data_IF_572192635357
#
_entry.id   IF_572192635357
#
_cell.length_a   1.000
_cell.length_b   1.000
_cell.length_c   1.000
_cell.angle_alpha   90.00
_cell.angle_beta   90.00
_cell.angle_gamma   90.00
#
_symmetry.space_group_name_H-M   'P 1'
#
loop_
_entity.id
_entity.type
_entity.pdbx_description
1 polymer ?
#
# COMPACT_ATOMS: atom_id res chain seq x y z
N UNK A 1 14.01 21.26 9.63
CA UNK A 1 15.65 21.39 10.21
C UNK A 1 15.71 19.95 9.98
N UNK A 2 16.96 19.95 8.94
CA UNK A 2 17.61 18.63 8.14
C UNK A 2 18.40 17.48 8.85
N UNK A 3 17.89 16.79 9.68
CA UNK A 3 17.37 15.53 10.42
C UNK A 3 18.54 14.05 9.75
N UNK A 4 18.13 13.89 8.71
CA UNK A 4 19.45 12.97 7.81
C UNK A 4 18.49 11.79 7.10
N UNK A 5 16.80 12.51 7.45
CA UNK A 5 15.87 11.11 6.71
C UNK A 5 16.19 10.92 5.38
N UNK A 6 16.34 12.02 4.09
CA UNK A 6 16.95 11.60 3.40
C UNK A 6 17.98 10.38 3.11
N UNK A 7 19.12 11.06 3.92
CA UNK A 7 20.32 10.43 4.50
C UNK A 7 20.15 8.89 4.52
N UNK A 8 19.64 8.74 5.30
CA UNK A 8 18.80 7.70 5.75
C UNK A 8 18.20 6.75 4.52
N UNK A 9 17.17 7.02 4.01
CA UNK A 9 16.99 6.76 2.85
C UNK A 9 17.83 6.47 1.59
N UNK A 10 18.95 6.80 1.75
CA UNK A 10 19.98 6.62 0.28
C UNK A 10 21.17 5.41 0.80
N UNK A 11 21.02 4.55 2.53
CA UNK A 11 21.34 3.69 2.66
C UNK A 11 20.97 2.36 2.82
N UNK A 12 19.15 2.76 2.34
CA UNK A 12 18.58 1.54 2.01
C UNK A 12 19.03 0.77 0.67
N UNK A 13 19.35 -0.75 0.51
CA UNK A 13 19.51 -1.39 -0.98
C UNK A 13 18.77 -1.48 -2.08
N UNK A 14 19.63 -0.90 -2.79
CA UNK A 14 19.05 -0.41 -4.19
C UNK A 14 17.68 0.47 -4.23
N UNK A 15 18.12 1.14 -3.29
CA UNK A 15 16.43 2.50 -3.10
C UNK A 15 17.10 3.19 -4.64
N UNK A 16 15.55 3.46 -5.20
CA UNK A 16 14.67 4.27 -5.74
C UNK A 16 14.14 5.92 -5.13
N UNK A 17 14.69 6.75 -5.31
CA UNK A 17 13.98 7.85 -4.93
C UNK A 17 13.07 8.72 -5.51
N UNK A 18 11.57 8.73 -5.39
CA UNK A 18 10.79 9.68 -5.83
C UNK A 18 11.03 10.99 -5.35
N UNK A 19 11.58 11.64 -6.11
CA UNK A 19 11.67 12.84 -5.16
C UNK A 19 10.52 14.25 -5.77
N UNK A 20 9.84 14.22 -4.86
CA UNK A 20 8.39 15.10 -4.70
C UNK A 20 8.80 16.59 -3.95
N UNK A 21 9.44 16.52 -3.76
CA UNK A 21 9.98 18.10 -2.78
C UNK A 21 11.44 18.87 -3.50
N UNK A 22 11.96 17.96 -4.30
CA UNK A 22 13.25 18.20 -4.82
C UNK A 22 14.02 18.48 -4.24
N UNK A 23 14.07 17.80 -2.78
CA UNK A 23 15.03 18.35 -2.19
C UNK A 23 16.14 17.13 -1.95
N UNK A 24 16.39 16.30 -3.05
CA UNK A 24 17.98 15.44 -3.39
C UNK A 24 19.16 15.59 -3.97
N UNK A 25 19.10 16.98 -4.40
CA UNK A 25 20.35 17.83 -4.95
C UNK A 25 21.67 17.06 -4.36
N UNK A 26 21.67 17.43 -3.08
CA UNK A 26 22.87 17.00 -1.56
C UNK A 26 23.06 15.73 -1.47
N UNK A 27 22.31 14.71 -2.34
CA UNK A 27 22.86 13.10 -2.43
C UNK A 27 23.82 12.84 -3.48
N UNK A 28 24.53 12.62 -3.50
CA UNK A 28 25.54 12.15 -4.46
C UNK A 28 25.28 10.72 -4.53
N UNK A 29 25.06 9.86 -5.97
CA UNK A 29 24.69 8.50 -6.18
C UNK A 29 23.67 7.97 -6.04
N UNK A 30 23.08 8.57 -5.75
CA UNK A 30 21.72 7.99 -5.28
C UNK A 30 20.31 8.08 -6.77
N UNK A 31 19.85 7.06 -6.80
CA UNK A 31 19.08 6.79 -7.96
C UNK A 31 17.53 7.62 -8.07
N UNK A 32 17.41 8.91 -8.21
CA UNK A 32 16.23 9.61 -8.11
C UNK A 32 15.48 10.13 -9.40
N UNK A 33 14.16 10.18 -9.60
CA UNK A 33 13.07 10.82 -10.01
C UNK A 33 12.44 11.94 -9.80
N UNK A 34 12.80 13.06 -10.22
CA UNK A 34 12.00 14.17 -10.11
C UNK A 34 10.67 13.94 -9.99
N UNK A 35 9.39 14.24 -9.52
CA UNK A 35 7.16 14.11 -9.18
C UNK A 35 7.13 15.21 -9.20
N UNK A 36 6.53 15.64 -10.34
CA UNK A 36 6.35 16.79 -10.39
C UNK A 36 5.32 16.88 -10.70
N UNK A 37 4.19 16.29 -10.90
CA UNK A 37 2.38 15.61 -10.61
C UNK A 37 2.49 14.07 -11.10
N UNK A 38 1.00 14.06 -10.52
CA UNK A 38 0.85 12.70 -9.75
C UNK A 38 0.99 11.48 -11.22
N UNK A 39 0.48 12.08 -12.35
CA UNK A 39 1.26 11.57 -13.88
C UNK A 39 2.30 10.96 -14.07
N UNK A 40 3.22 11.98 -13.17
CA UNK A 40 4.83 11.25 -14.00
C UNK A 40 4.90 9.64 -12.89
N UNK A 41 4.40 9.96 -11.68
CA UNK A 41 4.55 8.43 -10.83
C UNK A 41 3.76 7.70 -11.05
N UNK A 42 2.55 7.89 -11.91
CA UNK A 42 2.25 6.68 -12.38
C UNK A 42 2.86 6.28 -14.04
N UNK A 43 3.82 7.16 -14.37
CA UNK A 43 4.27 6.74 -15.33
C UNK A 43 5.58 5.72 -14.59
N UNK A 44 6.23 6.54 -13.60
CA UNK A 44 7.44 5.47 -13.06
C UNK A 44 6.58 4.33 -12.21
N UNK A 45 5.42 3.90 -11.56
CA UNK A 45 4.56 2.81 -11.31
C UNK A 45 4.37 1.79 -12.62
N UNK A 46 4.19 2.48 -13.86
CA UNK A 46 3.89 1.37 -15.02
C UNK A 46 5.47 0.98 -15.50
N UNK A 47 6.92 1.32 -15.34
CA UNK A 47 7.99 0.95 -15.26
C UNK A 47 8.38 0.09 -14.27
N UNK A 48 7.84 0.05 -13.00
CA UNK A 48 7.84 -0.87 -11.62
C UNK A 48 7.45 -1.97 -11.74
N UNK A 49 6.25 -2.24 -12.72
CA UNK A 49 5.54 -3.33 -13.17
C UNK A 49 6.80 -4.11 -13.90
N UNK A 50 7.69 -3.68 -14.75
CA UNK A 50 8.53 -4.85 -15.59
C UNK A 50 9.50 -4.97 -14.61
N UNK A 51 9.00 -6.98 -15.20
CA UNK A 51 9.92 -7.49 -14.15
C UNK A 51 11.92 -7.14 -13.58
N UNK A 52 12.56 -6.35 -14.66
CA UNK A 52 13.28 -5.90 -15.12
C UNK A 52 13.69 -5.03 -13.68
N UNK A 53 12.49 -4.03 -13.08
CA UNK A 53 12.81 -3.29 -11.93
C UNK A 53 12.92 -3.96 -10.74
N UNK A 54 12.38 -5.01 -10.45
CA UNK A 54 13.17 -6.04 -9.61
C UNK A 54 14.51 -6.45 -9.20
N UNK A 55 14.79 -6.58 -10.58
CA UNK A 55 16.18 -6.89 -10.61
C UNK A 55 17.55 -5.40 -10.47
N UNK A 56 16.68 -4.12 -10.71
CA UNK A 56 17.26 -2.33 -10.45
C UNK A 56 17.55 -2.67 -9.03
N UNK A 57 15.87 -2.32 -8.36
CA UNK A 57 15.73 -1.73 -7.06
C UNK A 57 14.97 -2.81 -6.06
N UNK A 58 15.22 -2.82 -4.71
CA UNK A 58 14.86 -3.43 -3.50
C UNK A 58 13.77 -2.45 -3.00
N UNK A 59 14.05 -0.97 -2.83
CA UNK A 59 13.12 -0.23 -2.16
C UNK A 59 13.25 1.25 -2.73
N UNK A 60 11.60 1.86 -2.29
CA UNK A 60 11.23 2.88 -2.92
C UNK A 60 11.25 3.86 -2.18
N UNK A 61 11.85 5.04 -2.41
CA UNK A 61 11.96 6.36 -1.10
C UNK A 61 10.89 7.31 -1.70
N UNK A 62 10.12 7.81 -0.55
CA UNK A 62 9.01 8.62 -1.34
C UNK A 62 9.45 9.98 -0.47
N UNK A 63 9.73 11.02 -1.14
CA UNK A 63 10.47 12.24 -0.27
C UNK A 63 9.75 13.83 -0.98
N UNK A 64 8.67 13.99 -0.26
CA UNK A 64 8.07 13.58 0.68
C UNK A 64 6.60 13.13 0.82
N UNK A 65 5.82 12.18 1.79
CA UNK A 65 4.58 12.02 1.39
C UNK A 65 3.42 12.74 1.15
N UNK A 66 3.83 13.93 2.33
CA UNK A 66 2.88 15.59 2.09
C UNK A 66 2.57 15.49 0.76
N UNK A 67 3.62 15.63 -0.10
CA UNK A 67 3.52 16.43 -1.60
C UNK A 67 3.39 15.48 -2.12
N UNK A 68 2.99 14.30 -2.01
CA UNK A 68 2.46 13.06 -2.88
C UNK A 68 1.24 13.23 -2.88
N UNK A 69 0.80 13.20 -1.24
CA UNK A 69 -0.75 13.40 -1.65
C UNK A 69 -1.91 14.55 -1.73
N UNK A 70 -0.62 15.81 -1.70
CA UNK A 70 -1.39 17.47 -2.47
C UNK A 70 -1.48 16.83 -3.88
N UNK A 71 -0.10 16.06 -4.64
CA UNK A 71 0.11 15.73 -6.32
C UNK A 71 -1.29 14.94 -6.90
N UNK A 72 -1.57 14.00 -5.61
CA UNK A 72 -2.89 13.24 -5.46
C UNK A 72 -4.09 14.13 -6.22
N UNK A 73 -4.21 15.11 -5.02
CA UNK A 73 -5.26 15.92 -4.71
C UNK A 73 -5.46 16.49 -5.88
N UNK A 74 -4.24 17.17 -6.61
CA UNK A 74 -4.54 18.31 -7.63
C UNK A 74 -4.85 17.12 -9.44
N UNK A 75 -4.02 16.03 -9.24
CA UNK A 75 -4.77 15.03 -10.52
C UNK A 75 -6.04 14.58 -10.45
N UNK A 76 -7.18 14.55 -9.04
CA UNK A 76 -7.82 14.11 -8.93
C UNK A 76 -9.45 15.44 -9.29
N UNK A 77 -8.42 16.58 -8.99
CA UNK A 77 -9.35 17.60 -9.46
C UNK A 77 -9.58 18.10 -10.67
N UNK A 78 -8.13 17.42 -11.64
CA UNK A 78 -7.88 17.89 -13.04
C UNK A 78 -8.68 17.15 -13.77
N UNK A 79 -8.68 15.57 -13.16
CA UNK A 79 -9.60 14.24 -14.03
C UNK A 79 -11.15 14.87 -13.59
N UNK A 80 -11.53 15.43 -13.08
CA UNK A 80 -13.10 15.71 -12.41
C UNK A 80 -13.42 16.90 -13.38
N UNK A 81 -12.53 17.92 -13.58
CA UNK A 81 -12.63 19.46 -13.88
C UNK A 81 -13.32 20.18 -13.20
N UNK A 82 -12.51 20.33 -11.93
CA UNK A 82 -12.70 21.30 -10.86
C UNK A 82 -11.23 21.55 -10.02
N UNK A 83 -11.48 22.75 -9.53
CA UNK A 83 -10.73 23.49 -8.51
C UNK A 83 -9.91 23.07 -7.35
N UNK A 84 -11.19 22.59 -6.77
CA UNK A 84 -11.07 21.96 -5.71
C UNK A 84 -11.39 20.87 -5.34
N UNK A 85 -10.72 19.89 -4.83
CA UNK A 85 -11.86 18.09 -4.01
C UNK A 85 -13.27 18.32 -3.55
N UNK A 86 -13.46 19.62 -2.74
CA UNK A 86 -14.76 19.84 -2.07
C UNK A 86 -15.42 20.11 -3.37
N UNK A 87 -15.19 20.48 -4.57
CA UNK A 87 -15.64 20.68 -5.97
C UNK A 87 -16.63 19.52 -6.90
N UNK A 88 -16.14 18.49 -6.08
CA UNK A 88 -16.57 17.49 -6.62
C UNK A 88 -18.25 17.04 -6.33
N UNK A 89 -18.68 16.76 -7.25
CA UNK A 89 -20.01 16.10 -7.02
C UNK A 89 -20.59 14.93 -5.83
N UNK A 90 -21.07 15.43 -5.03
CA UNK A 90 -21.71 14.28 -4.32
C UNK A 90 -20.90 13.78 -3.19
N UNK A 91 -19.48 15.15 -3.03
CA UNK A 91 -18.62 14.70 -2.30
C UNK A 91 -17.67 13.48 -2.31
N UNK A 92 -17.63 13.01 -3.34
CA UNK A 92 -17.06 11.90 -3.90
C UNK A 92 -15.79 12.05 -4.39
N UNK A 93 -15.13 12.95 -4.16
CA UNK A 93 -13.69 13.79 -4.52
C UNK A 93 -12.71 13.15 -3.26
N UNK A 94 -13.35 12.62 -2.12
CA UNK A 94 -12.29 12.30 -1.21
C UNK A 94 -12.21 10.88 -1.14
N UNK A 95 -13.52 10.09 -1.72
CA UNK A 95 -13.60 8.73 -2.19
C UNK A 95 -12.59 8.51 -3.07
N UNK A 96 -12.15 9.15 -4.16
CA UNK A 96 -11.19 8.77 -5.21
C UNK A 96 -9.85 9.29 -4.78
N UNK A 97 -9.48 10.65 -4.21
CA UNK A 97 -8.93 10.64 -3.94
C UNK A 97 -8.01 9.25 -2.61
N UNK A 98 -8.78 8.82 -1.93
CA UNK A 98 -8.27 7.87 -0.97
C UNK A 98 -8.25 6.58 -1.92
N UNK A 99 -8.96 6.31 -2.33
CA UNK A 99 -8.93 5.23 -3.42
C UNK A 99 -7.49 5.29 -4.36
N UNK A 100 -7.40 6.20 -5.34
CA UNK A 100 -6.22 6.65 -6.04
C UNK A 100 -5.08 6.55 -5.43
N UNK A 101 -5.12 7.06 -4.18
CA UNK A 101 -3.47 6.90 -3.55
C UNK A 101 -3.50 5.26 -2.63
N UNK A 102 -4.31 4.87 -2.17
CA UNK A 102 -4.49 3.50 -1.59
C UNK A 102 -3.68 2.62 -2.47
N UNK A 103 -4.19 2.80 -3.64
CA UNK A 103 -4.02 1.75 -5.15
C UNK A 103 -2.93 1.70 -5.52
N UNK A 104 -2.23 3.07 -5.63
CA UNK A 104 -0.80 3.22 -6.44
C UNK A 104 0.02 2.56 -4.80
N UNK A 105 0.19 2.68 -3.83
CA UNK A 105 0.71 2.38 -2.73
C UNK A 105 1.19 0.76 -2.38
N UNK A 106 -0.63 0.39 -2.64
CA UNK A 106 -0.78 -1.06 -2.12
C UNK A 106 -0.28 -2.00 -3.63
N UNK A 107 -0.14 -1.20 -4.43
CA UNK A 107 0.52 -2.17 -6.08
C UNK A 107 1.90 -2.18 -5.78
N UNK A 108 2.75 -0.94 -5.07
CA UNK A 108 4.06 -1.10 -5.27
C UNK A 108 4.46 -2.26 -4.15
N UNK A 109 3.65 -2.56 -2.99
CA UNK A 109 4.09 -3.58 -1.81
C UNK A 109 3.34 -4.57 -2.48
N UNK A 110 2.91 -4.82 -3.20
CA UNK A 110 2.21 -6.19 -3.91
C UNK A 110 3.04 -6.49 -5.18
N UNK A 111 4.14 -5.48 -6.01
CA UNK A 111 5.18 -5.73 -6.91
C UNK A 111 6.17 -6.11 -5.88
N UNK A 112 6.26 -6.31 -4.39
CA UNK A 112 7.21 -6.68 -3.78
C UNK A 112 8.51 -5.44 -2.90
N UNK A 113 8.31 -4.41 -3.40
CA UNK A 113 9.33 -3.56 -3.14
C UNK A 113 8.98 -3.28 -1.63
N UNK A 114 10.21 -3.01 -0.61
CA UNK A 114 9.88 -1.76 0.44
C UNK A 114 9.97 -0.82 0.50
N UNK A 115 9.27 -0.06 0.89
CA UNK A 115 8.28 1.29 0.96
C UNK A 115 8.94 1.98 2.34
N UNK A 116 9.66 3.30 1.94
CA UNK A 116 9.83 4.43 2.95
C UNK A 116 9.74 5.86 2.92
N UNK A 117 8.42 5.75 3.37
CA UNK A 117 7.84 7.37 3.46
C UNK A 117 8.27 8.01 4.56
N UNK A 118 9.00 9.27 3.61
CA UNK A 118 9.88 10.56 4.19
C UNK A 118 8.42 11.66 4.41
N UNK A 119 8.49 11.91 6.26
CA UNK A 119 7.63 12.92 6.22
C UNK A 119 8.00 14.31 7.16
N UNK A 120 7.51 15.46 6.93
CA UNK A 120 7.80 16.41 8.18
C UNK A 120 7.11 16.17 9.55
N UNK A 121 7.42 16.47 10.54
CA UNK A 121 6.85 16.41 11.92
C UNK A 121 6.12 17.95 11.74
N UNK A 122 4.90 18.02 12.74
CA UNK A 122 4.09 19.09 13.30
C UNK A 122 4.00 18.42 14.86
N UNK A 123 3.46 19.56 15.63
CA UNK A 123 2.93 19.87 16.92
C UNK A 123 1.57 19.46 16.91
N UNK A 124 0.92 18.38 17.20
CA UNK A 124 -0.73 18.19 17.45
C UNK A 124 -0.83 18.19 18.96
N UNK A 125 -2.23 19.16 19.86
CA UNK A 125 -2.89 18.54 20.80
C UNK A 125 -3.39 17.21 20.95
N UNK A 126 -2.85 16.63 21.97
CA UNK A 126 -3.71 15.11 22.47
C UNK A 126 -4.59 15.28 23.17
N UNK A 127 -5.36 13.91 23.29
CA UNK A 127 -6.47 13.80 24.75
C UNK A 127 -5.95 13.76 25.87
N UNK A 128 -4.37 13.37 26.25
CA UNK A 128 -4.08 13.73 26.90
C UNK A 128 -3.28 15.05 28.20
N UNK A 129 -4.02 15.01 29.02
CA UNK A 129 -3.69 16.25 30.08
C UNK A 129 -2.30 15.88 31.01
N UNK A 130 -1.68 17.25 31.46
CA UNK A 130 -0.91 17.58 31.92
C UNK A 130 -1.41 17.39 33.89
N UNK A 131 -0.40 17.72 34.57
CA UNK A 131 -0.94 17.88 36.09
C UNK A 131 -1.59 19.28 36.13
N UNK A 132 -1.76 20.48 34.80
CA UNK A 132 -2.18 21.76 35.75
C UNK A 132 -3.96 21.39 34.69
N UNK A 133 -3.83 20.28 33.89
CA UNK A 133 -4.86 20.27 33.05
C UNK A 133 -4.99 20.49 31.58
N UNK A 134 -3.77 20.80 30.95
CA UNK A 134 -3.55 21.28 29.89
C UNK A 134 -3.14 20.26 28.66
N UNK A 135 -3.58 20.69 27.20
CA UNK A 135 -3.60 19.43 26.59
C UNK A 135 -2.08 19.01 26.19
N UNK A 136 -1.56 17.91 26.47
CA UNK A 136 -0.26 17.50 26.28
C UNK A 136 0.10 17.76 24.41
N UNK A 137 1.28 18.28 23.94
CA UNK A 137 1.21 18.15 22.53
C UNK A 137 2.10 17.54 22.12
N UNK A 138 1.75 16.56 20.95
CA UNK A 138 3.00 15.37 20.45
C UNK A 138 3.31 15.95 19.44
N UNK A 139 4.42 15.56 18.89
CA UNK A 139 4.82 15.42 17.11
C UNK A 139 4.59 14.71 16.56
N UNK A 140 3.70 14.63 15.93
CA UNK A 140 3.16 13.89 14.56
C UNK A 140 4.03 13.74 13.14
N UNK A 141 3.43 12.74 12.32
CA UNK A 141 3.76 13.04 11.03
C UNK A 141 3.17 14.44 10.48
N UNK A 142 3.56 15.19 9.87
CA UNK A 142 2.76 16.66 9.12
C UNK A 142 2.09 16.14 8.00
N UNK A 143 1.14 15.63 7.67
CA UNK A 143 -0.04 14.40 6.63
C UNK A 143 -1.43 14.90 7.20
N UNK A 144 -2.09 15.24 6.47
CA UNK A 144 -3.39 14.56 6.24
C UNK A 144 -4.31 13.40 6.69
N UNK A 145 -4.99 13.18 8.18
CA UNK A 145 -5.70 12.19 8.30
C UNK A 145 -5.91 11.23 7.35
N UNK A 146 -6.56 11.52 6.44
CA UNK A 146 -6.57 10.51 5.25
C UNK A 146 -5.28 9.57 4.64
N UNK A 147 -4.52 10.66 4.28
CA UNK A 147 -3.11 10.35 3.82
C UNK A 147 -2.71 9.29 5.09
N UNK A 148 -2.70 9.88 6.10
CA UNK A 148 -1.74 9.08 7.35
C UNK A 148 -2.21 7.69 7.42
N UNK A 149 -3.65 7.67 7.82
CA UNK A 149 -4.18 6.12 8.13
C UNK A 149 -3.71 5.54 6.33
N UNK A 150 -3.82 5.48 5.64
CA UNK A 150 -3.96 4.56 4.17
C UNK A 150 -2.35 4.80 4.28
N UNK A 151 -1.07 5.20 4.59
CA UNK A 151 0.18 5.29 4.78
C UNK A 151 0.52 3.94 6.22
N UNK A 152 -0.32 4.31 7.48
CA UNK A 152 -0.06 3.38 8.74
C UNK A 152 -0.63 2.13 8.24
N UNK A 153 -1.61 1.68 7.18
CA UNK A 153 -1.92 0.27 7.05
C UNK A 153 -0.70 -0.42 5.93
N UNK A 154 -0.08 0.13 5.88
CA UNK A 154 1.12 -0.31 4.61
C UNK A 154 2.37 -0.36 5.39
N UNK A 155 2.84 0.52 6.12
CA UNK A 155 4.29 0.56 6.92
C UNK A 155 4.27 -0.56 8.37
N UNK A 156 5.29 -0.96 8.44
CA UNK A 156 5.59 -1.89 9.52
C UNK A 156 5.84 -1.08 10.59
N UNK A 157 6.31 0.07 10.50
CA UNK A 157 7.38 0.84 11.48
C UNK A 157 7.24 2.41 11.01
N UNK A 158 6.48 3.26 12.05
CA UNK A 158 6.61 4.46 12.34
C UNK A 158 7.59 5.12 13.01
N UNK A 159 8.80 5.39 12.48
CA UNK A 159 9.61 5.94 13.41
C UNK A 159 9.68 7.94 13.33
N UNK A 160 9.52 8.26 14.81
CA UNK A 160 10.41 9.36 15.02
C UNK A 160 11.68 9.85 15.23
N UNK A 161 12.23 10.50 14.24
CA UNK A 161 13.59 10.79 14.08
C UNK A 161 13.66 12.38 15.36
N UNK A 162 14.68 12.06 15.93
CA UNK A 162 15.16 13.11 17.29
C UNK A 162 16.63 13.34 17.03
N UNK A 163 16.91 14.53 17.49
CA UNK A 163 18.14 15.00 17.45
C UNK A 163 18.31 15.84 18.89
N UNK A 164 19.18 14.80 19.68
CA UNK A 164 19.09 14.70 21.24
C UNK A 164 20.93 15.55 21.06
N UNK A 165 21.35 17.00 21.93
CA UNK A 165 22.10 17.68 22.29
C UNK A 165 22.92 16.75 23.41
N UNK A 166 24.13 16.21 23.36
CA UNK A 166 24.84 15.76 24.90
C UNK A 166 25.59 17.29 25.48
N UNK A 167 25.60 16.62 26.87
CA UNK A 167 26.62 17.64 27.44
C UNK A 167 28.00 18.91 27.09
N UNK A 168 28.55 17.58 26.31
CA UNK A 168 29.59 18.11 25.82
C UNK A 168 29.61 18.79 24.28
N UNK A 169 28.49 19.42 23.67
CA UNK A 169 27.83 19.72 22.81
C UNK A 169 28.33 18.98 21.65
N UNK A 170 28.51 17.74 21.38
CA UNK A 170 27.91 17.21 20.39
C UNK A 170 26.26 16.64 19.96
N UNK A 171 26.10 15.92 18.93
CA UNK A 171 24.33 15.46 18.65
C UNK A 171 24.43 14.31 18.41
N UNK A 172 23.62 13.74 18.91
CA UNK A 172 23.70 12.02 18.42
C UNK A 172 22.19 12.26 17.84
N UNK A 173 21.91 10.82 17.00
CA UNK A 173 20.43 11.11 16.63
C UNK A 173 19.65 10.02 17.14
N UNK A 174 18.90 9.64 17.27
CA UNK A 174 17.39 8.45 17.53
C UNK A 174 15.87 8.36 16.50
N UNK A 175 15.96 7.15 16.40
CA UNK A 175 14.72 6.55 16.19
C UNK A 175 13.62 6.20 17.31
N UNK A 176 13.00 6.84 17.39
CA UNK A 176 11.89 6.55 18.55
C UNK A 176 10.53 5.45 17.66
N UNK A 177 10.61 3.65 17.88
CA UNK A 177 9.82 3.65 17.64
C UNK A 177 8.23 3.08 17.98
N UNK A 178 8.19 3.66 19.09
CA UNK A 178 7.22 3.10 20.40
C UNK A 178 6.69 5.01 20.80
N UNK A 179 5.48 5.31 20.52
CA UNK A 179 4.64 6.40 20.89
C UNK A 179 5.30 6.69 22.54
N UNK A 180 5.38 8.21 22.88
CA UNK A 180 5.57 8.68 24.33
C UNK A 180 4.03 9.65 24.29
N UNK A 181 4.03 10.39 25.61
CA UNK A 181 3.16 11.47 25.66
C UNK A 181 3.38 12.49 24.53
N UNK A 182 4.47 12.52 24.20
CA UNK A 182 5.46 14.37 23.32
C UNK A 182 5.39 13.33 21.84
N UNK A 183 5.52 12.17 21.82
CA UNK A 183 5.89 11.87 20.47
C UNK A 183 5.30 10.61 19.89
N UNK A 184 4.52 10.87 18.68
CA UNK A 184 3.85 9.61 18.21
C UNK A 184 4.86 8.82 17.26
N UNK A 185 4.60 7.46 17.25
CA UNK A 185 6.05 6.19 16.84
C UNK A 185 4.36 5.07 17.10
N UNK A 186 4.81 3.64 16.42
CA UNK A 186 4.47 2.56 16.34
C UNK A 186 5.24 1.43 15.67
N UNK A 187 5.17 0.43 16.38
CA UNK A 187 5.50 -0.65 15.02
C UNK A 187 4.51 -1.88 15.09
N UNK A 188 4.82 -2.87 13.96
CA UNK A 188 3.73 -4.16 14.96
C UNK A 188 4.92 -5.00 14.95
N UNK A 189 6.25 -4.98 15.12
CA UNK A 189 7.15 -5.69 15.74
C UNK A 189 7.42 -5.79 17.35
N UNK A 190 6.61 -6.94 17.90
CA UNK A 190 6.01 -6.44 19.31
C UNK A 190 7.74 -5.98 20.39
N UNK A 191 8.40 -7.03 19.95
CA UNK A 191 9.73 -6.60 20.87
C UNK A 191 10.70 -5.43 20.25
N UNK A 192 10.49 -4.98 18.63
CA UNK A 192 11.34 -3.78 18.85
C UNK A 192 11.64 -2.81 19.70
N UNK A 193 13.08 -2.28 19.98
CA UNK A 193 13.02 -1.21 21.14
C UNK A 193 12.48 -0.30 20.45
N UNK A 194 12.19 0.39 21.83
CA UNK A 194 11.19 1.85 22.24
C UNK A 194 12.22 2.87 21.48
N UNK A 195 13.39 2.44 21.43
CA UNK A 195 14.44 3.80 21.18
C UNK A 195 15.92 3.13 20.26
N UNK A 196 15.91 3.70 19.70
CA UNK A 196 17.24 3.16 19.00
C UNK A 196 18.29 4.13 18.17
N UNK A 197 19.32 4.05 18.31
CA UNK A 197 20.25 5.21 17.58
C UNK A 197 19.77 4.91 16.02
N UNK A 198 20.29 6.21 15.38
CA UNK A 198 19.78 6.40 14.27
C UNK A 198 20.91 5.98 13.12
N UNK A 199 20.05 5.04 12.46
CA UNK A 199 21.33 4.27 11.05
C UNK A 199 20.56 3.58 10.55
N UNK A 200 20.64 2.89 9.12
CA UNK A 200 20.31 1.75 8.40
C UNK A 200 20.22 0.23 9.14
N UNK A 201 21.75 0.08 9.17
CA UNK A 201 22.20 -0.70 9.89
C UNK A 201 21.59 -1.15 11.64
N UNK A 202 21.26 -0.39 12.38
CA UNK A 202 20.87 0.01 13.56
C UNK A 202 19.72 -0.54 13.89
N UNK A 203 18.85 -0.11 12.83
CA UNK A 203 17.45 -0.38 12.45
C UNK A 203 17.44 -1.84 11.69
N UNK A 204 17.87 -2.45 11.22
CA UNK A 204 18.19 -3.51 10.54
C UNK A 204 18.46 -4.81 11.85
N UNK A 205 19.66 -4.29 12.68
CA UNK A 205 19.69 -5.02 13.66
C UNK A 205 18.68 -5.23 14.58
N UNK A 206 18.12 -4.02 15.14
CA UNK A 206 17.01 -4.04 16.12
C UNK A 206 15.88 -4.74 15.49
N UNK A 207 15.33 -4.69 14.02
CA UNK A 207 14.37 -5.42 14.08
C UNK A 207 14.75 -7.18 14.16
N UNK A 208 16.21 -7.16 13.73
CA UNK A 208 16.47 -8.71 14.05
C UNK A 208 16.67 -9.64 15.28
N UNK A 209 17.11 -8.36 16.43
CA UNK A 209 16.61 -8.68 17.78
C UNK A 209 15.30 -8.87 18.34
N UNK A 210 14.53 -7.90 17.64
CA UNK A 210 12.92 -7.96 17.95
C UNK A 210 12.58 -9.53 16.99
N UNK A 211 12.78 -9.87 16.33
CA UNK A 211 12.55 -11.06 15.92
C UNK A 211 12.49 -12.18 16.71
N UNK A 212 14.17 -12.55 17.04
CA UNK A 212 14.76 -13.41 17.62
C UNK A 212 13.81 -13.66 19.05
N UNK A 213 13.55 -12.60 19.34
CA UNK A 213 12.51 -12.78 20.59
C UNK A 213 11.40 -12.85 21.07
N UNK A 214 10.56 -12.57 19.32
CA UNK A 214 9.76 -13.43 19.27
C UNK A 214 9.75 -15.17 19.40
N UNK A 215 10.69 -14.98 18.42
CA UNK A 215 10.60 -16.75 18.30
C UNK A 215 11.05 -17.07 19.94
N UNK A 216 12.20 -16.29 20.80
CA UNK A 216 11.91 -17.03 22.21
C UNK A 216 10.97 -17.32 23.06
N UNK A 217 9.95 -16.41 22.71
CA UNK A 217 9.15 -15.91 23.99
C UNK A 217 7.85 -16.56 23.45
N UNK A 218 7.44 -16.17 22.28
CA UNK A 218 5.99 -16.55 21.64
C UNK A 218 5.89 -17.89 20.95
N UNK A 219 7.55 -18.73 20.52
CA UNK A 219 7.60 -19.70 19.68
C UNK A 219 7.55 -19.17 18.49
N UNK A 220 7.50 -18.29 17.85
CA UNK A 220 7.19 -17.57 16.50
C UNK A 220 8.06 -18.74 15.23
N UNK A 221 7.21 -18.82 14.60
CA UNK A 221 8.24 -19.35 13.21
C UNK A 221 8.29 -18.24 12.24
N UNK A 222 10.06 -18.29 11.95
CA UNK A 222 10.32 -17.03 11.37
C UNK A 222 10.43 -17.86 9.76
N UNK A 223 9.68 -17.74 8.54
CA UNK A 223 9.75 -17.74 7.52
C UNK A 223 10.68 -17.20 6.62
N UNK A 224 11.44 -17.27 6.17
CA UNK A 224 12.63 -16.42 5.49
C UNK A 224 11.99 -15.64 4.16
N UNK A 225 11.10 -15.95 3.55
CA UNK A 225 10.37 -15.39 2.58
C UNK A 225 8.81 -15.81 2.41
N UNK A 226 7.85 -14.42 3.06
CA UNK A 226 6.81 -14.35 2.62
C UNK A 226 6.45 -14.94 0.85
N UNK A 227 6.35 -16.42 0.71
CA UNK A 227 5.70 -16.73 -0.30
C UNK A 227 4.54 -15.71 -1.25
N UNK A 228 4.78 -14.52 -1.43
CA UNK A 228 3.67 -13.84 -2.14
C UNK A 228 2.93 -15.13 -2.82
N UNK A 229 2.25 -15.45 -2.99
CA UNK A 229 1.32 -16.35 -4.49
C UNK A 229 1.20 -15.05 -5.18
N UNK A 230 1.93 -14.87 -6.12
CA UNK A 230 1.85 -13.83 -7.09
C UNK A 230 0.29 -15.16 -8.04
N UNK A 231 -0.77 -14.44 -8.07
CA UNK A 231 -2.35 -14.56 -7.86
C UNK A 231 -1.79 -13.77 -9.39
N UNK A 232 -1.67 -14.71 -10.46
CA UNK A 232 -0.92 -14.26 -12.00
C UNK A 232 -2.99 -13.29 -12.38
N UNK A 233 -2.56 -11.90 -12.74
CA UNK A 233 -3.99 -11.82 -12.93
C UNK A 233 -4.14 -12.15 -14.24
N UNK A 234 -5.22 -12.67 -15.20
CA UNK A 234 -5.26 -13.31 -16.63
C UNK A 234 -5.78 -11.83 -17.53
N UNK A 235 -5.38 -11.73 -18.37
CA UNK A 235 -5.99 -10.89 -19.19
C UNK A 235 -7.42 -11.65 -19.63
N UNK A 236 -8.48 -10.06 -19.52
CA UNK A 236 -10.08 -9.91 -19.50
C UNK A 236 -10.42 -11.17 -20.39
N UNK A 237 -10.22 -11.10 -21.90
CA UNK A 237 -10.47 -11.55 -22.95
C UNK A 237 -9.74 -13.48 -22.39
N UNK A 238 -8.73 -13.24 -21.83
CA UNK A 238 -8.49 -15.08 -21.87
C UNK A 238 -9.81 -15.74 -20.65
N UNK A 239 -9.90 -14.77 -19.60
CA UNK A 239 -11.29 -15.23 -18.56
C UNK A 239 -12.55 -15.76 -19.25
N UNK A 240 -12.82 -14.50 -20.29
CA UNK A 240 -14.00 -13.98 -21.09
C UNK A 240 -14.16 -15.63 -22.01
N UNK A 241 -13.12 -15.68 -22.67
CA UNK A 241 -13.10 -17.23 -23.76
C UNK A 241 -13.30 -18.26 -22.69
N UNK A 242 -12.80 -18.62 -21.92
CA UNK A 242 -12.56 -19.56 -20.79
C UNK A 242 -13.91 -19.70 -20.14
N UNK A 243 -14.23 -18.82 -19.97
CA UNK A 243 -16.31 -18.87 -18.95
C UNK A 243 -17.45 -19.22 -20.03
N UNK A 244 -17.21 -18.95 -21.59
CA UNK A 244 -17.92 -18.79 -22.83
C UNK A 244 -17.72 -20.72 -22.84
N UNK A 245 -16.51 -20.98 -23.21
CA UNK A 245 -16.20 -22.40 -23.57
C UNK A 245 -16.76 -23.33 -22.40
N UNK A 246 -16.74 -23.13 -20.70
CA UNK A 246 -17.08 -23.96 -19.60
C UNK A 246 -18.29 -23.75 -19.66
N UNK A 247 -19.21 -22.55 -19.79
CA UNK A 247 -20.67 -22.40 -19.76
C UNK A 247 -21.21 -23.30 -21.63
N UNK A 248 -20.61 -23.29 -22.55
CA UNK A 248 -21.30 -24.10 -23.72
C UNK A 248 -20.56 -25.38 -23.10
N UNK A 249 -19.65 -25.68 -22.45
CA UNK A 249 -19.90 -27.22 -22.45
C UNK A 249 -20.22 -27.87 -21.33
N UNK A 250 -20.51 -27.15 -20.37
CA UNK A 250 -21.38 -27.33 -19.65
C UNK A 250 -23.08 -27.62 -19.78
N UNK A 251 -23.42 -26.95 -20.56
CA UNK A 251 -24.96 -27.24 -21.00
C UNK A 251 -25.31 -28.31 -22.16
N UNK A 252 -23.61 -28.50 -22.90
CA UNK A 252 -23.64 -29.11 -24.06
C UNK A 252 -24.00 -30.71 -23.04
N UNK A 253 -22.91 -30.75 -22.36
CA UNK A 253 -22.87 -31.85 -21.45
C UNK A 253 -24.32 -32.86 -20.67
N UNK A 254 -25.20 -32.07 -20.69
CA UNK A 254 -26.72 -32.51 -20.77
C UNK A 254 -27.50 -33.40 -21.35
N UNK A 255 -28.06 -34.37 -21.12
CA UNK A 255 -28.01 -35.58 -21.89
C UNK A 255 -29.72 -35.83 -22.18
N UNK A 256 -30.64 -34.86 -21.00
CA UNK A 256 -31.59 -34.75 -21.83
C UNK A 256 -32.58 -32.85 -20.79
N UNK A 257 -33.57 -32.68 -21.34
CA UNK A 257 -34.00 -31.07 -21.16
C UNK A 257 -34.30 -30.90 -20.04
N UNK A 258 -34.50 -31.66 -18.94
CA UNK A 258 -34.68 -31.32 -17.76
C UNK A 258 -33.36 -31.01 -16.53
N UNK A 259 -32.43 -32.18 -17.73
CA UNK A 259 -30.82 -31.89 -17.24
C UNK A 259 -30.04 -30.62 -17.28
N UNK A 260 -30.85 -30.09 -18.63
CA UNK A 260 -30.42 -28.81 -19.26
C UNK A 260 -30.69 -27.65 -18.58
N UNK A 261 -32.16 -27.92 -18.03
CA UNK A 261 -32.89 -26.86 -17.09
C UNK A 261 -32.23 -26.32 -15.83
N UNK A 262 -31.93 -27.55 -15.32
CA UNK A 262 -31.33 -28.01 -14.36
C UNK A 262 -29.75 -27.11 -13.86
N UNK A 263 -29.26 -27.45 -15.15
CA UNK A 263 -27.98 -26.78 -15.26
C UNK A 263 -27.81 -25.16 -15.27
N UNK A 264 -29.17 -25.15 -16.17
CA UNK A 264 -29.33 -23.62 -16.44
C UNK A 264 -29.63 -22.77 -15.12
N UNK A 265 -30.09 -23.42 -13.82
CA UNK A 265 -30.23 -22.81 -12.94
C UNK A 265 -29.74 -22.51 -12.30
N UNK A 266 -28.64 -23.56 -12.02
CA UNK A 266 -27.55 -23.63 -11.01
C UNK A 266 -26.40 -22.64 -11.44
N UNK A 267 -26.36 -22.44 -12.90
CA UNK A 267 -25.44 -21.28 -13.65
C UNK A 267 -26.09 -19.57 -13.83
N UNK A 268 -27.71 -19.74 -13.20
CA UNK A 268 -28.27 -18.24 -12.64
C UNK A 268 -28.06 -18.34 -11.59
N UNK A 269 -27.96 -19.30 -10.71
CA UNK A 269 -27.41 -19.21 -9.12
C UNK A 269 -26.29 -18.30 -8.93
N UNK A 270 -25.27 -18.65 -9.73
CA UNK A 270 -23.57 -18.26 -9.52
C UNK A 270 -24.22 -16.80 -9.54
N UNK A 271 -24.50 -16.67 -11.05
CA UNK A 271 -24.73 -14.91 -11.76
C UNK A 271 -25.40 -14.11 -10.77
N UNK A 272 -26.38 -15.02 -10.23
CA UNK A 272 -27.12 -13.80 -8.69
C UNK A 272 -26.00 -13.16 -7.85
N UNK A 273 -25.49 -14.60 -7.37
CA UNK A 273 -24.70 -14.39 -6.02
C UNK A 273 -23.34 -13.59 -6.45
N UNK A 274 -22.78 -13.54 -7.77
CA UNK A 274 -21.95 -13.07 -7.89
C UNK A 274 -22.02 -11.34 -8.42
N UNK A 275 -22.61 -11.84 -9.75
CA UNK A 275 -23.08 -10.46 -10.30
C UNK A 275 -24.59 -9.46 -9.87
N UNK A 276 -25.29 -9.78 -8.80
CA UNK A 276 -25.70 -9.64 -7.76
C UNK A 276 -27.28 -9.37 -8.83
N UNK A 277 -27.47 -10.51 -9.83
CA UNK A 277 -28.74 -10.22 -10.70
C UNK A 277 -28.80 -11.44 -11.42
N UNK A 278 -29.83 -12.38 -11.62
CA UNK A 278 -30.15 -13.30 -12.58
C UNK A 278 -30.41 -13.41 -14.11
N UNK A 279 -30.84 -11.77 -14.21
CA UNK A 279 -31.20 -11.26 -15.49
C UNK A 279 -29.61 -10.59 -16.22
N UNK A 280 -28.36 -10.34 -15.30
CA UNK A 280 -26.95 -10.26 -15.73
C UNK A 280 -26.27 -11.33 -17.18
N UNK A 281 -26.41 -10.73 -18.13
CA UNK A 281 -25.94 -11.20 -19.24
C UNK A 281 -23.88 -11.78 -18.92
N UNK A 282 -23.01 -12.83 -18.67
CA UNK A 282 -22.13 -13.02 -19.15
C UNK A 282 -21.11 -12.15 -20.59
N UNK A 283 -21.91 -12.00 -21.38
CA UNK A 283 -21.25 -11.30 -22.74
C UNK A 283 -21.71 -9.79 -22.56
N UNK A 284 -22.05 -9.39 -21.26
CA UNK A 284 -22.08 -8.07 -21.25
C UNK A 284 -20.97 -7.71 -20.09
N UNK A 285 -20.27 -8.69 -19.32
CA UNK A 285 -19.47 -8.53 -18.38
C UNK A 285 -17.78 -7.09 -19.16
N UNK A 286 -17.56 -6.05 -18.16
CA UNK A 286 -16.58 -5.17 -18.62
C UNK A 286 -15.18 -5.56 -18.61
N UNK A 287 -14.16 -5.10 -18.50
CA UNK A 287 -12.87 -5.64 -18.00
C UNK A 287 -12.78 -5.05 -16.83
N UNK A 288 -13.32 -4.17 -16.04
CA UNK A 288 -13.59 -3.43 -14.80
C UNK A 288 -14.23 -5.39 -13.69
N UNK A 289 -14.57 -5.88 -14.56
CA UNK A 289 -15.64 -7.01 -14.00
C UNK A 289 -14.67 -8.46 -13.41
N UNK A 290 -13.08 -8.11 -13.78
CA UNK A 290 -12.05 -9.02 -14.58
C UNK A 290 -12.44 -10.31 -13.57
N UNK A 291 -12.59 -10.04 -12.25
CA UNK A 291 -12.29 -10.30 -10.86
C UNK A 291 -13.47 -11.41 -10.94
N UNK A 292 -14.63 -10.80 -11.11
CA UNK A 292 -16.00 -11.42 -10.70
C UNK A 292 -16.57 -12.34 -12.14
N UNK A 293 -16.21 -12.05 -13.39
CA UNK A 293 -15.75 -13.10 -14.31
C UNK A 293 -15.20 -14.23 -13.87
N UNK A 294 -13.65 -14.31 -13.28
CA UNK A 294 -12.94 -15.28 -12.46
C UNK A 294 -13.14 -15.96 -11.80
N UNK A 295 -14.24 -15.36 -10.49
CA UNK A 295 -14.73 -16.35 -9.76
C UNK A 295 -15.76 -16.97 -10.50
N UNK A 296 -17.11 -16.44 -11.05
CA UNK A 296 -17.85 -17.14 -11.83
C UNK A 296 -17.39 -18.68 -12.73
N UNK A 297 -16.11 -18.21 -13.21
CA UNK A 297 -15.49 -19.44 -14.08
C UNK A 297 -14.25 -20.48 -13.12
N UNK A 298 -13.85 -20.08 -11.90
CA UNK A 298 -13.74 -21.22 -11.00
C UNK A 298 -14.79 -21.85 -9.90
N UNK A 299 -15.69 -21.14 -10.11
CA UNK A 299 -16.70 -21.71 -9.15
C UNK A 299 -17.73 -23.10 -10.26
N UNK A 300 -17.86 -22.51 -11.76
CA UNK A 300 -18.15 -23.52 -12.71
C UNK A 300 -17.30 -24.45 -12.68
N UNK A 301 -16.15 -24.65 -12.83
CA UNK A 301 -14.65 -25.63 -13.15
C UNK A 301 -14.85 -26.72 -11.94
N UNK A 302 -15.45 -26.22 -10.51
CA UNK A 302 -15.77 -27.12 -9.53
C UNK A 302 -16.59 -27.72 -9.60
N UNK A 303 -18.05 -27.09 -9.73
CA UNK A 303 -18.91 -28.06 -10.36
C UNK A 303 -19.05 -29.09 -11.49
N UNK A 304 -18.32 -28.83 -12.27
CA UNK A 304 -18.15 -29.77 -13.44
C UNK A 304 -17.12 -30.37 -12.99
N UNK A 305 -15.99 -30.64 -12.42
CA UNK A 305 -15.02 -31.58 -11.55
C UNK A 305 -16.41 -32.65 -10.34
N UNK A 306 -17.23 -32.18 -10.16
CA UNK A 306 -17.98 -32.84 -8.75
C UNK A 306 -18.95 -33.55 -9.84
N UNK A 307 -19.40 -33.15 -10.72
CA UNK A 307 -20.87 -33.70 -11.38
C UNK A 307 -20.52 -34.81 -12.62
#
# INVERSE_FOLDING_TARGET
>A
MKTGKSTFGSQLPRSLFLNFEQGTNALAGIRSVPILRWSDFKKVLTQLRKPQAREMYDSIVVDTASIAWQLCEKYICQREGVDSIRDVLWGQGWGMLKTEFSECWREITLLGFGILFIAHSKEKPTEMRDEEGNAITAMCPDLPNNAYTIINSIVDIIGYLQVQMNPDGTSERFLYTRSTPTIFAGSRYQYLAPKIKFGYQELVDAIGDAIDEAVKRDGAQVTDKTEIVQIKTRPFNEIMTEARELWTSYLEGATTDEEKDQRLNIMKDIIRRIFGSEEFKLSQAVPSQSDLVELFTDELKDIIKDS
#
